data_IF_266380568130
#
_entry.id   IF_266380568130
#
_cell.length_a   1.000
_cell.length_b   1.000
_cell.length_c   1.000
_cell.angle_alpha   90.00
_cell.angle_beta   90.00
_cell.angle_gamma   90.00
#
_symmetry.space_group_name_H-M   'P 1'
#
loop_
_entity.id
_entity.type
_entity.pdbx_description
1 polymer ?
#
# COMPACT_ATOMS: atom_id res chain seq x y z
N UNK A 1 29.30 44.90 0.99
CA UNK A 1 29.18 44.86 -0.99
C UNK A 1 28.68 43.58 -1.65
N UNK A 2 29.83 42.33 -1.31
CA UNK A 2 29.43 40.93 -1.89
C UNK A 2 28.33 40.05 -1.47
N UNK A 3 27.78 40.32 -0.55
CA UNK A 3 26.52 39.42 -0.05
C UNK A 3 25.18 39.42 -0.64
N UNK A 4 25.28 40.46 -1.41
CA UNK A 4 23.78 40.92 -2.29
C UNK A 4 24.10 40.26 -3.45
N UNK A 5 25.41 39.69 -4.12
CA UNK A 5 25.29 38.64 -5.32
C UNK A 5 24.78 37.54 -5.02
N UNK A 6 25.39 36.99 -4.07
CA UNK A 6 25.34 35.58 -3.69
C UNK A 6 23.79 35.10 -3.30
N UNK A 7 23.16 36.34 -2.74
CA UNK A 7 21.58 36.14 -2.42
C UNK A 7 20.91 36.26 -3.67
N UNK A 8 21.25 37.56 -4.40
CA UNK A 8 20.47 37.39 -5.78
C UNK A 8 20.54 36.41 -6.99
N UNK A 9 21.86 35.82 -6.62
CA UNK A 9 22.04 34.67 -7.66
C UNK A 9 20.98 33.21 -7.10
N UNK A 10 20.83 33.29 -6.14
CA UNK A 10 20.22 31.88 -5.24
C UNK A 10 18.80 32.30 -5.57
N UNK A 11 18.11 33.09 -5.50
CA UNK A 11 16.83 33.54 -5.91
C UNK A 11 16.26 33.59 -7.09
N UNK A 12 17.52 33.62 -7.83
CA UNK A 12 16.69 33.75 -9.47
C UNK A 12 17.13 32.14 -9.93
N UNK A 13 18.09 31.49 -9.47
CA UNK A 13 18.06 29.80 -9.27
C UNK A 13 16.78 29.20 -8.65
N UNK A 14 16.26 29.77 -7.54
CA UNK A 14 15.27 28.98 -7.08
C UNK A 14 13.52 29.47 -7.76
N UNK A 15 13.68 30.64 -8.04
CA UNK A 15 12.42 30.51 -9.09
C UNK A 15 12.51 29.79 -10.37
N UNK A 16 13.91 29.67 -10.80
CA UNK A 16 13.87 28.67 -11.92
C UNK A 16 12.98 27.52 -11.65
N UNK A 17 13.92 26.98 -10.62
CA UNK A 17 13.93 25.59 -10.12
C UNK A 17 12.29 25.58 -10.09
N UNK A 18 11.35 26.30 -9.36
CA UNK A 18 9.83 26.49 -9.24
C UNK A 18 9.26 26.84 -10.31
N UNK A 19 9.31 27.26 -11.48
CA UNK A 19 9.04 27.06 -12.75
C UNK A 19 9.31 26.03 -13.49
N UNK A 20 10.23 25.76 -13.40
CA UNK A 20 10.33 24.06 -14.36
C UNK A 20 9.67 23.40 -13.41
N UNK A 21 9.39 22.56 -12.42
CA UNK A 21 8.33 22.06 -11.38
C UNK A 21 7.00 22.12 -11.59
N UNK A 22 6.26 23.52 -12.09
CA UNK A 22 5.60 23.48 -12.56
C UNK A 22 4.83 23.17 -14.00
N UNK A 23 5.84 23.59 -14.82
CA UNK A 23 5.66 23.11 -16.36
C UNK A 23 5.57 21.40 -16.46
N UNK A 24 6.01 20.81 -15.90
CA UNK A 24 5.75 19.11 -15.69
C UNK A 24 4.91 18.87 -15.20
N UNK A 25 3.80 19.43 -14.82
CA UNK A 25 2.85 19.24 -14.11
C UNK A 25 1.08 19.02 -14.98
N UNK A 26 2.19 20.53 -16.07
CA UNK A 26 0.54 20.47 -17.22
C UNK A 26 0.41 19.66 -18.16
N UNK A 27 1.34 18.24 -17.92
CA UNK A 27 1.37 17.83 -19.48
C UNK A 27 0.55 16.54 -19.84
N UNK A 28 -0.66 16.37 -18.77
CA UNK A 28 -1.53 15.15 -18.73
C UNK A 28 -2.66 14.93 -18.01
N UNK A 29 -3.38 16.30 -18.34
CA UNK A 29 -5.18 16.14 -18.62
C UNK A 29 -5.94 16.30 -19.40
N UNK A 30 -6.35 15.15 -20.55
CA UNK A 30 -7.28 15.86 -21.59
C UNK A 30 -7.17 14.05 -22.55
N UNK A 31 -7.97 13.81 -22.76
CA UNK A 31 -9.61 13.55 -23.33
C UNK A 31 -9.61 12.09 -22.94
N UNK A 32 -10.69 11.48 -23.12
CA UNK A 32 -12.36 11.82 -23.88
C UNK A 32 -13.03 10.81 -23.24
N UNK A 33 -14.48 11.18 -23.09
CA UNK A 33 -15.51 9.83 -22.79
C UNK A 33 -16.76 10.25 -23.46
N UNK A 34 -17.71 8.97 -23.16
CA UNK A 34 -18.88 8.56 -24.84
C UNK A 34 -17.95 7.49 -25.56
N UNK A 35 -18.73 6.53 -26.08
CA UNK A 35 -20.68 6.01 -26.12
C UNK A 35 -21.20 5.13 -25.58
N UNK A 36 -22.40 4.61 -25.78
CA UNK A 36 -23.18 4.11 -25.77
C UNK A 36 -22.74 1.77 -25.80
N UNK A 37 -23.59 1.53 -24.74
CA UNK A 37 -24.74 0.87 -25.13
C UNK A 37 -25.54 0.06 -25.94
N UNK A 38 -25.73 -1.16 -25.40
CA UNK A 38 -26.57 -2.26 -26.12
C UNK A 38 -26.92 -3.02 -24.93
N UNK A 39 -28.24 -3.51 -24.47
CA UNK A 39 -29.21 -4.21 -23.42
C UNK A 39 -29.81 -5.29 -24.41
N UNK A 40 -29.34 -6.78 -23.70
CA UNK A 40 -30.31 -7.93 -23.74
C UNK A 40 -30.05 -8.64 -22.80
N UNK A 41 -30.46 -9.93 -22.23
CA UNK A 41 -31.58 -10.00 -21.93
C UNK A 41 -32.24 -11.44 -20.74
N UNK A 42 -32.95 -11.10 -20.07
CA UNK A 42 -33.48 -12.39 -19.01
C UNK A 42 -33.14 -13.93 -19.61
N UNK A 43 -33.18 -15.25 -18.38
CA UNK A 43 -33.67 -15.56 -17.58
C UNK A 43 -33.26 -16.65 -16.73
N UNK A 44 -33.67 -16.42 -15.39
CA UNK A 44 -33.89 -17.38 -14.59
C UNK A 44 -32.88 -18.23 -13.98
N UNK A 45 -32.47 -19.20 -13.53
CA UNK A 45 -32.54 -20.40 -12.46
C UNK A 45 -32.29 -20.27 -11.16
N UNK A 46 -33.26 -21.51 -10.34
CA UNK A 46 -33.69 -20.97 -9.15
C UNK A 46 -33.87 -22.49 -8.47
N UNK A 47 -33.67 -22.75 -7.27
CA UNK A 47 -32.31 -22.58 -6.08
C UNK A 47 -32.53 -23.39 -5.38
N UNK A 48 -31.61 -23.48 -3.95
CA UNK A 48 -31.39 -23.70 -2.82
C UNK A 48 -30.23 -23.86 -2.06
N UNK A 49 -30.21 -23.41 -1.05
CA UNK A 49 -28.71 -23.46 -0.20
C UNK A 49 -28.07 -24.71 0.74
N UNK A 50 -27.15 -24.93 0.86
CA UNK A 50 -26.33 -25.42 2.15
C UNK A 50 -24.72 -25.85 1.67
N UNK A 51 -23.90 -25.34 2.55
CA UNK A 51 -24.09 -25.55 4.31
C UNK A 51 -22.88 -24.22 4.82
N UNK A 52 -23.24 -23.45 5.83
CA UNK A 52 -22.54 -22.91 7.14
C UNK A 52 -20.80 -22.69 7.10
N UNK A 53 -20.67 -21.71 6.64
CA UNK A 53 -19.00 -21.50 7.61
C UNK A 53 -18.77 -20.04 7.76
N UNK A 54 -18.75 -19.40 8.84
CA UNK A 54 -18.26 -18.08 9.63
C UNK A 54 -18.14 -17.08 8.70
N UNK A 55 -19.35 -15.75 8.90
CA UNK A 55 -19.91 -14.62 9.39
C UNK A 55 -18.67 -13.51 9.24
N UNK A 56 -17.40 -13.39 8.32
CA UNK A 56 -16.52 -12.13 8.23
C UNK A 56 -17.29 -10.93 7.97
N UNK A 57 -17.50 -10.66 9.28
CA UNK A 57 -18.23 -8.98 9.28
C UNK A 57 -16.56 -8.52 9.13
N UNK A 58 -16.75 -7.52 7.90
CA UNK A 58 -15.30 -6.97 8.19
C UNK A 58 -16.08 -5.32 9.18
N UNK A 59 -15.30 -5.59 10.12
CA UNK A 59 -15.65 -4.55 11.35
C UNK A 59 -15.29 -3.57 10.91
N UNK A 60 -16.10 -2.50 10.95
CA UNK A 60 -15.67 -0.97 10.79
C UNK A 60 -14.54 -0.17 11.83
N UNK A 61 -13.87 -1.03 12.62
CA UNK A 61 -12.52 -1.33 13.50
C UNK A 61 -11.51 -1.40 11.72
N UNK A 62 -11.01 -0.21 11.04
CA UNK A 62 -9.89 -0.69 10.18
C UNK A 62 -8.99 -1.43 10.39
N UNK A 63 -8.68 -2.25 9.77
CA UNK A 63 -7.25 -3.48 10.21
C UNK A 63 -6.54 -3.13 10.90
N UNK A 64 -6.07 -3.69 11.88
CA UNK A 64 -5.34 -3.40 12.90
C UNK A 64 -4.02 -3.19 12.43
N UNK A 65 -3.95 -4.40 11.51
CA UNK A 65 -2.38 -5.09 10.77
C UNK A 65 -2.26 -4.83 10.07
N UNK A 66 -1.40 -4.32 8.96
CA UNK A 66 -0.96 -3.91 7.73
C UNK A 66 0.73 -4.72 7.32
N UNK A 67 0.71 -5.73 6.72
CA UNK A 67 2.14 -7.02 6.18
C UNK A 67 2.53 -5.92 4.86
N UNK A 68 3.56 -5.78 4.62
CA UNK A 68 4.09 -5.19 3.45
C UNK A 68 4.61 -6.67 3.01
N UNK A 69 5.18 -7.13 2.10
CA UNK A 69 4.92 -8.52 1.56
C UNK A 69 5.04 -8.60 -0.43
N UNK A 70 5.78 -9.42 -0.79
CA UNK A 70 5.51 -10.03 -1.96
C UNK A 70 4.74 -10.81 -2.77
N UNK A 71 4.21 -10.85 -3.63
CA UNK A 71 3.41 -11.93 -4.15
C UNK A 71 3.76 -13.09 -4.56
N UNK A 72 4.43 -14.01 -3.09
CA UNK A 72 5.02 -15.08 -2.80
C UNK A 72 4.92 -15.45 -1.60
N UNK A 73 4.70 -16.81 -1.32
CA UNK A 73 4.76 -17.38 0.01
C UNK A 73 6.12 -16.84 0.71
N UNK A 74 7.37 -17.12 0.49
CA UNK A 74 8.71 -17.23 1.22
C UNK A 74 8.40 -16.61 2.65
N UNK A 75 9.01 -15.51 3.04
CA UNK A 75 9.36 -15.19 4.78
C UNK A 75 7.77 -13.97 4.72
N UNK A 76 7.06 -14.35 3.85
CA UNK A 76 5.86 -13.61 4.44
C UNK A 76 4.20 -14.40 4.99
N UNK A 77 4.78 -15.69 4.39
CA UNK A 77 3.55 -16.77 4.87
C UNK A 77 3.58 -17.33 6.09
N UNK A 78 4.57 -17.67 7.01
CA UNK A 78 4.44 -17.35 8.11
C UNK A 78 3.42 -16.27 9.07
N UNK A 79 3.82 -15.15 8.61
CA UNK A 79 3.50 -14.11 9.32
C UNK A 79 1.65 -14.06 8.79
N UNK A 80 1.15 -14.47 7.71
CA UNK A 80 -0.15 -14.63 6.96
C UNK A 80 -0.46 -15.82 7.64
N UNK A 81 -0.37 -16.78 8.02
CA UNK A 81 -0.89 -18.07 8.63
C UNK A 81 -0.94 -17.13 10.13
N UNK A 82 -0.25 -16.79 10.68
CA UNK A 82 -0.49 -16.70 12.33
C UNK A 82 -1.86 -15.25 12.24
N UNK A 83 -1.50 -14.61 11.62
CA UNK A 83 -2.31 -13.54 11.55
C UNK A 83 -3.99 -14.17 11.28
N UNK A 84 -4.50 -14.99 9.99
CA UNK A 84 -5.54 -15.70 10.04
C UNK A 84 -5.43 -16.78 11.08
N UNK A 85 -5.01 -16.98 11.66
CA UNK A 85 -4.84 -18.14 12.73
C UNK A 85 -5.17 -17.56 14.20
N UNK A 86 -4.91 -16.30 14.46
CA UNK A 86 -5.42 -15.39 15.34
C UNK A 86 -6.49 -14.61 15.42
N UNK A 87 -7.24 -15.07 14.08
CA UNK A 87 -8.55 -14.35 13.71
C UNK A 87 -8.17 -12.87 13.31
N UNK A 88 -7.37 -12.30 13.08
CA UNK A 88 -6.90 -11.29 13.37
C UNK A 88 -7.00 -10.25 12.16
N UNK A 89 -7.78 -8.75 12.01
CA UNK A 89 -8.14 -8.25 10.77
C UNK A 89 -6.84 -7.52 10.40
N UNK A 90 -6.18 -8.20 9.43
CA UNK A 90 -5.38 -7.37 8.46
C UNK A 90 -5.27 -6.99 7.16
N UNK A 91 -4.62 -5.97 6.59
CA UNK A 91 -4.22 -5.50 5.07
C UNK A 91 -2.86 -6.37 5.04
N UNK A 92 -3.62 -7.57 3.62
CA UNK A 92 -2.11 -7.99 2.85
C UNK A 92 -1.56 -7.12 2.09
N UNK A 93 -0.49 -6.33 2.17
CA UNK A 93 -0.21 -5.06 0.89
C UNK A 93 0.89 -5.71 0.03
N UNK A 94 0.34 -6.45 -1.06
CA UNK A 94 1.03 -7.81 -2.06
C UNK A 94 1.90 -6.02 -2.77
N UNK A 95 3.54 -5.94 -2.69
CA UNK A 95 4.21 -5.24 -3.69
C UNK A 95 5.30 -6.36 -4.41
N UNK A 96 5.07 -5.35 -6.27
CA UNK A 96 6.00 -5.67 -7.11
C UNK A 96 7.20 -5.77 -6.70
N UNK A 97 8.37 -6.53 -7.17
CA UNK A 97 9.71 -6.75 -6.89
C UNK A 97 10.13 -5.07 -7.71
N UNK A 98 9.88 -4.73 -8.72
CA UNK A 98 10.46 -3.52 -9.49
C UNK A 98 9.65 -2.07 -8.53
N UNK A 99 8.70 -2.13 -7.98
CA UNK A 99 8.00 -1.26 -7.42
C UNK A 99 8.99 -0.71 -6.06
N UNK A 100 9.37 -2.36 -5.42
CA UNK A 100 10.08 -2.45 -4.16
C UNK A 100 11.36 -2.01 -4.20
N UNK A 101 11.74 -2.37 -5.25
CA UNK A 101 13.23 -1.50 -6.07
C UNK A 101 13.34 -0.40 -6.22
N UNK A 102 12.28 0.49 -6.78
CA UNK A 102 12.13 1.76 -6.50
C UNK A 102 12.02 2.92 -5.94
N UNK A 103 10.50 2.08 -5.05
CA UNK A 103 9.87 3.20 -4.25
C UNK A 103 9.76 3.17 -2.92
N UNK A 104 10.42 1.74 -2.64
CA UNK A 104 9.96 0.64 -0.93
C UNK A 104 11.19 1.07 -0.40
N UNK A 105 12.16 0.01 -1.14
CA UNK A 105 13.44 -0.23 -0.54
C UNK A 105 14.30 0.50 0.43
N UNK A 106 14.49 1.73 -0.08
CA UNK A 106 15.14 2.81 0.77
C UNK A 106 14.11 3.75 1.84
N UNK A 107 12.80 3.17 1.82
CA UNK A 107 11.99 3.65 2.94
C UNK A 107 11.19 2.58 3.94
N UNK A 108 11.65 1.19 3.38
CA UNK A 108 11.82 0.18 4.27
C UNK A 108 12.70 0.22 5.50
N UNK A 109 12.50 -0.04 6.88
CA UNK A 109 13.25 -0.70 7.86
C UNK A 109 13.74 -1.44 7.58
N UNK A 110 15.31 -1.29 7.77
CA UNK A 110 16.51 -1.92 7.30
C UNK A 110 16.46 -2.69 5.86
N UNK A 111 15.30 -1.65 5.24
CA UNK A 111 15.47 -2.26 3.60
C UNK A 111 15.41 -3.41 3.22
N UNK A 112 14.68 -4.33 3.81
CA UNK A 112 14.42 -4.99 3.32
C UNK A 112 12.20 -5.91 3.86
N UNK A 113 12.02 -6.73 3.49
CA UNK A 113 10.77 -7.41 3.79
C UNK A 113 10.36 -8.46 3.99
N UNK A 114 9.36 -9.11 4.88
CA UNK A 114 8.48 -8.45 5.51
C UNK A 114 8.57 -7.26 6.33
N UNK A 115 7.84 -6.56 6.12
CA UNK A 115 7.71 -5.65 7.27
C UNK A 115 5.64 -5.80 7.96
N UNK A 116 5.84 -5.50 9.34
CA UNK A 116 4.35 -5.29 9.53
C UNK A 116 4.38 -4.03 10.54
N UNK A 117 3.12 -3.31 9.80
CA UNK A 117 2.79 -1.68 10.44
C UNK A 117 1.39 -2.37 11.41
N UNK A 118 1.40 -1.90 12.93
CA UNK A 118 0.63 -2.12 13.52
C UNK A 118 0.03 -0.95 14.27
N UNK A 119 -1.63 -0.35 13.50
CA UNK A 119 -2.35 0.55 13.69
C UNK A 119 -2.67 1.18 14.89
N UNK A 120 -2.33 0.03 16.00
CA UNK A 120 -2.91 0.40 16.92
C UNK A 120 -1.79 1.54 17.71
N UNK A 121 -0.83 1.25 17.42
CA UNK A 121 0.31 1.59 18.41
C UNK A 121 1.34 2.82 17.25
N UNK A 122 0.91 2.64 16.13
CA UNK A 122 1.89 3.64 15.33
C UNK A 122 3.47 2.92 14.87
N UNK A 123 3.52 1.48 15.40
CA UNK A 123 4.93 0.81 15.68
C UNK A 123 5.06 0.23 14.01
N UNK A 124 6.41 -0.09 13.78
CA UNK A 124 6.76 -0.98 12.55
C UNK A 124 7.55 -1.66 13.18
N UNK A 125 7.43 -3.18 12.45
CA UNK A 125 8.24 -4.07 12.86
C UNK A 125 8.94 -4.60 11.52
N UNK A 126 9.62 -4.63 11.19
CA UNK A 126 11.09 -5.75 10.75
C UNK A 126 11.46 -7.17 11.05
N UNK A 127 11.47 -7.77 10.07
CA UNK A 127 12.31 -9.23 10.41
C UNK A 127 11.38 -10.25 10.60
N UNK A 128 11.03 -11.29 9.74
CA UNK A 128 9.80 -12.22 10.06
C UNK A 128 10.40 -13.22 10.95
N UNK A 129 11.19 -13.38 11.29
CA UNK A 129 10.97 -13.84 13.01
C UNK A 129 10.72 -13.13 14.10
N UNK A 130 11.12 -12.11 13.85
CA UNK A 130 11.06 -11.31 14.84
C UNK A 130 9.33 -11.03 15.17
N UNK A 131 8.85 -10.33 13.78
CA UNK A 131 7.16 -10.40 13.88
C UNK A 131 6.30 -11.80 13.92
N UNK A 132 6.76 -13.06 13.85
CA UNK A 132 6.22 -13.93 13.94
C UNK A 132 6.15 -14.23 15.75
N UNK A 133 7.34 -13.75 16.22
CA UNK A 133 7.18 -14.17 17.47
C UNK A 133 6.40 -13.25 18.66
N UNK A 134 6.26 -11.85 17.87
CA UNK A 134 5.44 -11.19 18.61
C UNK A 134 3.82 -11.55 18.09
N UNK A 135 3.28 -11.84 16.97
CA UNK A 135 2.69 -12.71 17.21
C UNK A 135 1.92 -13.74 17.57
N UNK A 136 2.99 -14.98 18.00
CA UNK A 136 2.31 -16.05 18.51
C UNK A 136 2.59 -15.64 20.05
N UNK A 137 3.15 -14.46 20.57
CA UNK A 137 3.22 -13.91 22.07
C UNK A 137 1.63 -13.35 22.41
N UNK A 138 0.81 -13.56 22.11
CA UNK A 138 -0.66 -13.36 22.56
C UNK A 138 -0.75 -13.81 23.88
#
# INVERSE_FOLDING_TARGET
>A
MMNYVFTAAYTIFLLYLITAVISEEEASEETENSEANQVSSETKSTTLESVTSSTYLPSSAGALYKLYYFDFRGRGEPIRLLLNYAAEPFQDFRIDRSEWLTKYKNNTLYGHVPVLEIKSDGRVMAESYAISRFLAKN
#
